data_IF_816426377918
#
_entry.id   IF_816426377918
#
_cell.length_a   1.000
_cell.length_b   1.000
_cell.length_c   1.000
_cell.angle_alpha   90.00
_cell.angle_beta   90.00
_cell.angle_gamma   90.00
#
_symmetry.space_group_name_H-M   'P 1'
#
loop_
_entity.id
_entity.type
_entity.pdbx_description
1 polymer ?
#
# COMPACT_ATOMS: atom_id res chain seq x y z
N UNK A 1 -43.93 -53.37 11.82
CA UNK A 1 -44.50 -52.42 12.12
C UNK A 1 -43.72 -51.68 10.93
N UNK A 2 -44.94 -50.72 10.72
CA UNK A 2 -44.93 -49.71 9.51
C UNK A 2 -44.57 -48.19 10.35
N UNK A 3 -43.75 -47.64 10.38
CA UNK A 3 -43.54 -45.62 10.88
C UNK A 3 -44.30 -45.31 9.80
N UNK A 4 -45.52 -44.48 10.49
CA UNK A 4 -46.29 -43.84 9.48
C UNK A 4 -45.33 -42.24 8.73
N UNK A 5 -45.03 -42.36 7.97
CA UNK A 5 -44.01 -40.72 7.48
C UNK A 5 -44.15 -39.89 7.78
N UNK A 6 -45.46 -39.44 8.21
CA UNK A 6 -45.94 -38.08 8.91
C UNK A 6 -44.87 -37.81 10.72
N UNK A 7 -44.89 -39.10 11.48
CA UNK A 7 -43.93 -39.39 12.47
C UNK A 7 -42.24 -39.12 12.15
N UNK A 8 -41.97 -39.63 11.24
CA UNK A 8 -40.49 -39.71 10.76
C UNK A 8 -40.31 -38.25 11.01
N UNK A 9 -41.13 -37.19 9.44
CA UNK A 9 -40.71 -36.04 9.21
C UNK A 9 -40.46 -35.29 10.47
N UNK A 10 -41.84 -35.55 11.48
CA UNK A 10 -41.93 -34.53 12.54
C UNK A 10 -40.91 -34.88 13.47
N UNK A 11 -40.31 -36.22 13.73
CA UNK A 11 -38.69 -36.39 14.08
C UNK A 11 -38.02 -35.76 13.79
N UNK A 12 -37.84 -36.04 12.20
CA UNK A 12 -36.06 -35.60 11.35
C UNK A 12 -36.23 -33.76 11.78
N UNK A 13 -37.28 -33.46 11.75
CA UNK A 13 -37.99 -31.58 11.80
C UNK A 13 -37.31 -31.75 13.42
N UNK A 14 -37.69 -31.91 14.58
CA UNK A 14 -37.53 -31.48 15.94
C UNK A 14 -36.04 -31.68 16.20
N UNK A 15 -35.23 -32.94 15.58
CA UNK A 15 -33.74 -33.33 15.24
C UNK A 15 -32.99 -32.16 14.82
N UNK A 16 -33.32 -31.60 13.90
CA UNK A 16 -32.88 -30.89 13.34
C UNK A 16 -33.07 -29.23 13.70
N UNK A 17 -34.13 -29.14 14.50
CA UNK A 17 -34.14 -27.91 15.38
C UNK A 17 -33.48 -27.59 16.29
N UNK A 18 -33.31 -28.91 17.34
CA UNK A 18 -32.69 -29.12 18.77
C UNK A 18 -31.05 -28.95 18.19
N UNK A 19 -30.46 -30.14 17.33
CA UNK A 19 -29.28 -29.28 17.03
C UNK A 19 -29.09 -28.34 16.68
N UNK A 20 -29.41 -27.55 15.64
CA UNK A 20 -29.53 -26.12 15.09
C UNK A 20 -29.24 -25.32 16.42
N UNK A 21 -30.07 -25.70 17.22
CA UNK A 21 -30.21 -24.87 18.30
C UNK A 21 -29.30 -24.97 19.45
N UNK A 22 -28.85 -26.18 20.13
CA UNK A 22 -27.18 -26.60 20.38
C UNK A 22 -26.23 -25.92 19.64
N UNK A 23 -25.76 -25.74 18.33
CA UNK A 23 -24.77 -25.38 17.55
C UNK A 23 -24.90 -23.79 18.40
N UNK A 24 -26.07 -23.16 17.62
CA UNK A 24 -25.92 -21.64 17.95
C UNK A 24 -25.67 -21.35 19.56
N UNK A 25 -26.11 -22.08 20.36
CA UNK A 25 -25.60 -21.57 21.32
C UNK A 25 -24.10 -21.55 21.87
N UNK A 26 -23.76 -23.03 21.57
CA UNK A 26 -22.41 -23.25 21.19
C UNK A 26 -21.58 -22.40 20.95
N UNK A 27 -22.22 -21.58 19.34
CA UNK A 27 -21.27 -20.70 18.53
C UNK A 27 -21.33 -19.25 19.25
N UNK A 28 -22.40 -18.94 20.19
CA UNK A 28 -22.42 -18.05 21.08
C UNK A 28 -21.54 -17.98 22.24
N UNK A 29 -21.56 -19.02 22.73
CA UNK A 29 -20.66 -18.88 23.74
C UNK A 29 -19.01 -18.89 23.41
N UNK A 30 -18.55 -20.07 22.84
CA UNK A 30 -17.55 -19.61 22.27
C UNK A 30 -16.78 -18.13 21.52
N UNK A 31 -18.08 -17.47 21.08
CA UNK A 31 -17.75 -16.13 20.20
C UNK A 31 -17.87 -14.82 21.38
N UNK A 32 -18.43 -15.22 22.55
CA UNK A 32 -19.07 -14.00 23.46
C UNK A 32 -19.82 -12.98 22.30
N UNK A 33 -20.57 -13.36 21.52
CA UNK A 33 -21.57 -13.18 20.74
C UNK A 33 -23.02 -12.89 21.51
N UNK A 34 -23.59 -12.01 21.48
CA UNK A 34 -25.18 -11.50 21.59
C UNK A 34 -25.85 -11.72 20.81
N UNK A 35 -27.35 -12.55 20.63
CA UNK A 35 -27.97 -13.49 19.85
C UNK A 35 -28.48 -11.97 18.82
N UNK A 36 -28.91 -10.94 18.83
CA UNK A 36 -28.77 -9.71 18.05
C UNK A 36 -28.10 -10.23 17.11
N UNK A 37 -26.51 -9.53 17.67
CA UNK A 37 -25.58 -9.72 16.72
C UNK A 37 -25.37 -10.46 15.88
N UNK A 38 -25.80 -11.58 16.24
CA UNK A 38 -25.20 -12.89 15.20
C UNK A 38 -26.44 -12.82 14.24
N UNK A 39 -27.67 -12.47 14.40
CA UNK A 39 -28.93 -12.70 13.44
C UNK A 39 -28.68 -11.54 12.72
N UNK A 40 -28.22 -9.85 13.17
CA UNK A 40 -27.96 -9.07 12.30
C UNK A 40 -27.00 -9.31 11.28
N UNK A 41 -25.51 -9.87 12.05
CA UNK A 41 -24.40 -10.64 10.49
C UNK A 41 -25.15 -11.42 9.86
N UNK A 42 -26.04 -12.43 10.06
CA UNK A 42 -26.37 -13.37 9.00
C UNK A 42 -27.55 -12.68 8.23
N UNK A 43 -28.64 -11.67 8.56
CA UNK A 43 -29.28 -11.03 7.68
C UNK A 43 -28.59 -10.06 7.14
N UNK A 44 -27.47 -9.46 7.52
CA UNK A 44 -26.49 -8.77 6.76
C UNK A 44 -25.95 -9.40 5.16
N UNK A 45 -25.17 -10.51 6.03
CA UNK A 45 -24.05 -11.50 4.82
C UNK A 45 -25.27 -12.25 4.02
N UNK A 46 -26.89 -12.28 4.52
CA UNK A 46 -27.62 -13.32 3.25
C UNK A 46 -28.04 -11.56 2.49
N UNK A 47 -27.94 -10.66 3.20
CA UNK A 47 -28.45 -9.76 1.73
C UNK A 47 -27.25 -9.37 1.29
N UNK A 48 -25.90 -9.20 1.28
CA UNK A 48 -24.72 -9.01 0.68
C UNK A 48 -24.60 -10.27 -0.70
N UNK A 49 -25.27 -11.36 -0.14
CA UNK A 49 -25.27 -12.56 -0.71
C UNK A 49 -26.67 -12.04 -1.75
N UNK A 50 -27.68 -11.97 -1.85
CA UNK A 50 -28.86 -11.98 -2.60
C UNK A 50 -28.50 -10.62 -3.17
N UNK A 51 -28.06 -9.25 -2.91
CA UNK A 51 -27.32 -8.31 -3.45
C UNK A 51 -26.45 -8.59 -4.72
N UNK A 52 -25.39 -9.65 -4.68
CA UNK A 52 -24.48 -10.40 -5.48
C UNK A 52 -25.31 -10.77 -6.58
N UNK A 53 -26.18 -11.74 -6.45
CA UNK A 53 -27.02 -12.29 -7.37
C UNK A 53 -28.57 -11.65 -8.20
N UNK A 54 -28.27 -10.00 -7.68
CA UNK A 54 -29.28 -9.53 -8.13
C UNK A 54 -30.74 -9.51 -8.02
N UNK A 55 -30.54 -10.27 -6.47
CA UNK A 55 -32.24 -10.35 -5.88
C UNK A 55 -32.75 -8.88 -4.75
N UNK A 56 -31.37 -8.79 -4.82
CA UNK A 56 -31.98 -7.02 -4.28
C UNK A 56 -31.38 -5.62 -4.67
N UNK A 57 -32.06 -4.80 -4.90
CA UNK A 57 -31.81 -3.87 -6.35
C UNK A 57 -30.49 -2.83 -5.60
N UNK A 58 -30.99 -2.46 -4.35
CA UNK A 58 -30.03 -1.56 -3.52
C UNK A 58 -29.43 -1.33 -2.15
N UNK A 59 -28.61 -1.45 -1.59
CA UNK A 59 -27.52 -1.12 -0.61
C UNK A 59 -27.89 0.15 0.16
N UNK A 60 -28.17 0.33 1.38
CA UNK A 60 -28.48 1.53 2.28
C UNK A 60 -26.73 1.84 2.48
N UNK A 61 -26.50 3.29 2.55
CA UNK A 61 -25.33 3.97 2.95
C UNK A 61 -23.98 2.93 3.86
N UNK A 62 -25.01 2.95 4.88
CA UNK A 62 -24.08 1.59 6.45
C UNK A 62 -24.34 0.59 5.24
N UNK A 63 -24.74 -0.54 5.23
CA UNK A 63 -24.30 -1.22 4.33
C UNK A 63 -23.78 -1.36 3.21
N UNK A 64 -23.54 -0.31 2.55
CA UNK A 64 -22.22 -0.06 1.37
C UNK A 64 -20.69 0.06 2.51
N UNK A 65 -20.71 0.68 3.43
CA UNK A 65 -19.91 1.26 4.20
C UNK A 65 -19.27 -0.74 4.83
N UNK A 66 -20.13 -1.55 5.52
CA UNK A 66 -20.01 -2.33 6.11
C UNK A 66 -19.24 -3.81 4.90
N UNK A 67 -20.18 -3.69 3.59
CA UNK A 67 -19.79 -4.41 2.27
C UNK A 67 -17.97 -3.80 2.25
N UNK A 68 -17.85 -2.60 1.87
CA UNK A 68 -16.68 -2.08 1.84
C UNK A 68 -15.28 -2.75 2.99
N UNK A 69 -15.66 -2.91 4.14
CA UNK A 69 -15.25 -2.92 5.57
C UNK A 69 -14.60 -4.60 5.52
N UNK A 70 -16.20 -5.24 5.16
CA UNK A 70 -16.00 -7.16 4.99
C UNK A 70 -15.32 -7.21 4.06
N UNK A 71 -15.24 -6.66 3.05
CA UNK A 71 -14.32 -7.54 1.82
C UNK A 71 -12.98 -6.70 1.60
N UNK A 72 -12.89 -5.08 2.02
CA UNK A 72 -11.32 -4.53 1.50
C UNK A 72 -10.72 -4.76 3.03
N UNK A 73 -11.35 -4.16 3.96
CA UNK A 73 -10.07 -4.02 5.65
C UNK A 73 -10.04 -5.08 6.33
N UNK A 74 -10.98 -6.15 6.53
CA UNK A 74 -11.23 -7.04 7.58
C UNK A 74 -10.31 -8.28 7.01
N UNK A 75 -10.22 -8.70 5.59
CA UNK A 75 -9.72 -9.40 5.21
C UNK A 75 -7.75 -9.74 4.52
N UNK A 76 -7.96 -8.31 3.55
CA UNK A 76 -7.05 -8.12 2.78
C UNK A 76 -5.69 -7.10 3.07
N UNK A 77 -5.82 -5.94 3.67
CA UNK A 77 -5.44 -4.38 4.25
C UNK A 77 -5.87 -4.43 5.29
N UNK A 78 -5.25 -3.45 6.22
CA UNK A 78 -5.37 -2.74 7.29
C UNK A 78 -6.06 -1.42 6.70
N UNK A 79 -6.86 -0.94 7.56
CA UNK A 79 -8.03 0.14 7.01
C UNK A 79 -7.24 1.57 6.66
N UNK A 80 -5.96 1.86 7.55
CA UNK A 80 -4.99 3.10 6.79
C UNK A 80 -4.60 3.23 5.74
N UNK A 81 -4.03 1.37 5.08
CA UNK A 81 -3.47 1.09 3.67
C UNK A 81 -4.49 2.26 2.44
N UNK A 82 -6.21 2.20 3.22
CA UNK A 82 -6.78 2.62 2.09
C UNK A 82 -7.10 3.96 2.44
N UNK A 83 -7.40 4.31 3.64
CA UNK A 83 -8.00 5.59 3.86
C UNK A 83 -7.72 6.32 3.93
N UNK A 84 -6.18 6.63 4.36
CA UNK A 84 -4.81 7.26 4.26
C UNK A 84 -4.19 7.31 2.90
N UNK A 85 -4.55 6.78 1.89
CA UNK A 85 -4.11 7.11 0.90
C UNK A 85 -5.15 7.29 -0.25
N UNK A 86 -5.62 8.36 -0.31
CA UNK A 86 -7.00 8.96 -1.33
C UNK A 86 -6.03 9.02 -3.17
N UNK A 87 -6.84 8.24 -3.63
CA UNK A 87 -6.57 8.12 -5.33
C UNK A 87 -7.65 9.14 -6.11
N UNK A 88 -7.16 9.03 -7.32
CA UNK A 88 -7.99 9.28 -8.11
C UNK A 88 -9.18 8.82 -8.43
N UNK A 89 -9.72 9.13 -8.98
CA UNK A 89 -11.13 8.07 -9.89
C UNK A 89 -11.01 7.30 -10.42
N UNK A 90 -9.90 7.19 -11.62
CA UNK A 90 -9.12 6.22 -12.49
C UNK A 90 -8.50 5.39 -11.35
N UNK A 91 -7.24 5.71 -10.59
CA UNK A 91 -7.01 4.55 -10.25
C UNK A 91 -7.58 4.22 -8.75
N UNK A 92 -8.81 4.68 -8.24
CA UNK A 92 -9.56 3.54 -7.28
C UNK A 92 -10.62 2.18 -8.36
N UNK A 93 -10.81 2.93 -10.00
CA UNK A 93 -11.39 1.91 -10.55
C UNK A 93 -9.95 0.69 -10.77
N UNK A 94 -9.02 1.08 -11.30
CA UNK A 94 -8.07 0.26 -11.40
C UNK A 94 -7.35 -0.83 -10.39
N UNK A 95 -7.28 -0.07 -8.92
CA UNK A 95 -7.46 -0.62 -7.85
C UNK A 95 -8.47 -1.73 -7.81
N UNK A 96 -9.70 -2.07 -7.84
CA UNK A 96 -11.05 -2.57 -7.37
C UNK A 96 -10.90 -3.54 -8.79
N UNK A 97 -10.63 -3.25 -10.13
CA UNK A 97 -10.44 -4.26 -10.60
C UNK A 97 -9.61 -5.05 -10.52
N UNK A 98 -8.56 -4.96 -10.00
CA UNK A 98 -7.13 -5.87 -9.44
C UNK A 98 -7.65 -6.90 -8.29
N UNK A 99 -8.80 -6.45 -7.44
CA UNK A 99 -8.94 -7.24 -6.97
C UNK A 99 -10.01 -7.92 -7.25
N UNK A 100 -10.65 -7.93 -8.05
CA UNK A 100 -11.70 -8.80 -8.76
C UNK A 100 -11.44 -10.30 -8.69
N UNK A 101 -9.57 -10.06 -9.16
CA UNK A 101 -9.24 -11.56 -9.42
C UNK A 101 -9.41 -12.39 -8.89
N UNK A 102 -9.84 -14.10 -8.85
CA UNK A 102 -10.12 -15.28 -8.26
C UNK A 102 -8.84 -15.35 -7.20
N UNK A 103 -7.74 -15.18 -7.57
CA UNK A 103 -6.57 -15.51 -6.47
C UNK A 103 -6.36 -14.22 -5.43
N UNK A 104 -7.30 -13.29 -6.08
CA UNK A 104 -7.33 -11.90 -4.97
C UNK A 104 -8.58 -12.07 -3.76
N UNK A 105 -9.09 -11.02 -3.88
CA UNK A 105 -10.35 -10.53 -3.09
C UNK A 105 -11.64 -11.74 -4.01
N UNK A 106 -11.37 -11.71 -5.18
CA UNK A 106 -12.78 -12.66 -5.91
C UNK A 106 -14.08 -12.06 -6.11
N UNK A 107 -13.81 -10.26 -5.81
CA UNK A 107 -15.21 -9.59 -5.81
C UNK A 107 -16.15 -9.73 -7.22
N UNK A 108 -17.51 -9.53 -6.96
CA UNK A 108 -18.11 -9.65 -8.15
C UNK A 108 -18.88 -8.17 -9.00
N UNK A 109 -18.64 -7.92 -9.97
CA UNK A 109 -18.84 -6.85 -11.13
C UNK A 109 -19.50 -5.69 -10.04
N UNK A 110 -20.58 -6.28 -9.29
CA UNK A 110 -21.84 -5.59 -9.30
C UNK A 110 -21.25 -5.04 -7.40
N UNK A 111 -20.32 -5.85 -6.78
CA UNK A 111 -20.08 -5.35 -5.65
C UNK A 111 -18.33 -4.50 -6.26
N UNK A 112 -17.77 -4.90 -6.69
CA UNK A 112 -16.33 -3.88 -7.35
C UNK A 112 -17.61 -2.64 -7.91
N UNK A 113 -18.22 -2.53 -8.29
CA UNK A 113 -19.17 -1.20 -8.70
C UNK A 113 -19.19 -0.33 -7.66
N UNK A 114 -19.51 -1.29 -6.92
CA UNK A 114 -20.18 -0.46 -5.48
C UNK A 114 -19.22 0.10 -4.51
N UNK A 115 -18.27 -0.46 -4.45
CA UNK A 115 -16.68 -0.48 -3.66
C UNK A 115 -16.21 0.98 -4.01
N UNK A 116 -16.05 0.75 -5.85
CA UNK A 116 -15.17 1.55 -6.27
C UNK A 116 -16.19 3.19 -6.38
N UNK A 117 -17.53 3.12 -6.37
CA UNK A 117 -17.95 4.47 -6.21
C UNK A 117 -17.75 4.98 -4.41
N UNK A 118 -17.82 3.92 -3.66
CA UNK A 118 -18.14 4.46 -2.15
C UNK A 118 -16.39 4.90 -2.20
N UNK A 119 -15.41 4.39 -2.71
CA UNK A 119 -14.02 5.09 -2.65
C UNK A 119 -14.06 6.26 -2.88
N UNK A 120 -14.55 6.26 -4.54
CA UNK A 120 -14.13 7.64 -5.28
C UNK A 120 -15.30 8.94 -4.13
N UNK A 121 -16.45 8.46 -3.57
CA UNK A 121 -16.86 8.98 -2.58
C UNK A 121 -16.31 9.55 -1.66
N UNK A 122 -15.62 9.36 -1.18
CA UNK A 122 -14.78 9.23 0.48
C UNK A 122 -13.67 9.17 0.45
N UNK A 123 -12.73 9.06 -0.40
CA UNK A 123 -11.25 9.07 -0.24
C UNK A 123 -10.88 9.38 -1.60
N UNK A 124 -11.31 10.55 -2.37
CA UNK A 124 -10.93 10.73 -3.63
C UNK A 124 -10.05 11.67 -3.74
N UNK A 125 -8.56 12.04 -4.32
CA UNK A 125 -7.74 12.51 -4.90
C UNK A 125 -7.83 13.49 -5.83
N UNK A 126 -7.81 14.46 -5.92
CA UNK A 126 -7.14 15.20 -7.54
C UNK A 126 -6.01 15.37 -7.98
N UNK A 127 -5.18 14.33 -7.23
CA UNK A 127 -3.42 14.22 -7.53
C UNK A 127 -3.12 12.69 -7.61
N UNK A 128 -3.15 12.33 -8.82
CA UNK A 128 -2.61 10.93 -8.97
C UNK A 128 -1.57 10.42 -8.37
N UNK A 129 -1.51 9.11 -7.50
CA UNK A 129 -0.79 8.80 -6.79
C UNK A 129 0.29 7.62 -7.53
N UNK A 130 0.15 7.89 -8.62
CA UNK A 130 0.57 6.43 -9.80
C UNK A 130 1.42 7.06 -10.40
N UNK A 131 2.31 6.83 -10.84
CA UNK A 131 3.32 7.40 -11.94
C UNK A 131 2.78 7.00 -13.14
N UNK A 132 2.75 7.74 -14.28
CA UNK A 132 2.13 7.74 -15.25
C UNK A 132 3.38 7.16 -15.90
N UNK A 133 2.87 6.33 -16.78
CA UNK A 133 3.81 4.93 -17.66
C UNK A 133 4.98 5.66 -17.90
N UNK A 134 5.17 6.76 -18.73
CA UNK A 134 6.34 7.63 -19.28
C UNK A 134 6.99 7.87 -18.28
N UNK A 135 6.97 8.84 -17.27
CA UNK A 135 7.89 9.15 -15.63
C UNK A 135 8.10 7.84 -15.20
N UNK A 136 7.23 6.79 -15.35
CA UNK A 136 7.97 5.18 -14.64
C UNK A 136 9.49 5.24 -15.47
N UNK A 137 8.67 5.01 -16.61
CA UNK A 137 10.42 4.74 -17.37
C UNK A 137 11.43 5.47 -17.60
N UNK A 138 11.09 6.82 -17.45
CA UNK A 138 12.01 7.85 -17.06
C UNK A 138 12.89 7.89 -15.49
N UNK A 139 12.20 7.50 -14.88
CA UNK A 139 12.23 7.45 -13.36
C UNK A 139 13.70 6.27 -13.53
N UNK A 140 13.40 5.00 -13.70
CA UNK A 140 13.44 3.81 -13.84
C UNK A 140 15.41 3.81 -14.86
N UNK A 141 15.42 4.88 -15.71
CA UNK A 141 16.46 4.73 -16.62
C UNK A 141 16.90 5.99 -16.12
N UNK A 142 16.95 6.66 -15.29
CA UNK A 142 17.53 8.23 -15.29
C UNK A 142 17.53 8.26 -14.21
N UNK A 143 16.80 8.38 -12.87
CA UNK A 143 16.67 8.58 -11.76
C UNK A 143 17.13 7.49 -10.63
N UNK A 144 16.36 6.47 -11.06
CA UNK A 144 16.36 5.22 -10.10
C UNK A 144 17.52 4.33 -10.09
N UNK A 145 18.35 4.03 -8.97
CA UNK A 145 19.34 3.05 -8.64
C UNK A 145 19.13 1.74 -7.70
N UNK A 146 19.64 0.66 -7.81
CA UNK A 146 18.90 -0.33 -6.97
C UNK A 146 20.48 -1.24 -6.69
N UNK A 147 20.20 -1.42 -5.45
CA UNK A 147 21.24 -2.32 -5.11
C UNK A 147 20.18 -3.88 -4.62
N UNK A 148 20.84 -4.92 -4.66
CA UNK A 148 20.18 -6.68 -4.54
C UNK A 148 20.62 -7.19 -3.29
N UNK A 149 19.93 -6.81 -2.36
CA UNK A 149 19.98 -7.32 -1.24
C UNK A 149 21.15 -8.39 -0.05
N UNK A 150 21.88 -7.84 -0.17
CA UNK A 150 23.01 -8.33 0.49
C UNK A 150 22.32 -8.50 2.25
N UNK A 151 22.64 -9.43 2.83
CA UNK A 151 22.14 -9.28 4.00
C UNK A 151 20.42 -9.39 3.88
N UNK A 152 19.67 -9.52 3.26
CA UNK A 152 17.93 -9.36 2.71
C UNK A 152 17.81 -8.24 3.29
N UNK A 153 18.58 -6.98 2.64
CA UNK A 153 18.00 -5.81 2.92
C UNK A 153 18.67 -5.13 1.73
N UNK A 154 17.59 -4.04 0.85
CA UNK A 154 17.55 -3.93 -0.60
C UNK A 154 17.13 -2.56 -0.23
N UNK A 155 18.18 -1.60 -0.99
CA UNK A 155 18.35 -0.08 -0.98
C UNK A 155 17.71 -0.05 -2.81
N UNK A 156 16.81 0.94 -2.68
CA UNK A 156 16.33 1.74 -3.87
C UNK A 156 16.85 3.57 -3.54
N UNK A 157 17.12 4.04 -4.44
CA UNK A 157 18.03 5.48 -4.38
C UNK A 157 17.47 6.11 -5.54
N UNK A 158 16.82 7.59 -5.70
CA UNK A 158 16.21 7.79 -6.48
C UNK A 158 16.94 9.03 -6.36
N UNK A 159 17.54 9.60 -7.27
CA UNK A 159 18.27 11.03 -7.43
C UNK A 159 16.76 12.58 -8.18
N UNK A 160 16.81 12.89 -7.27
CA UNK A 160 16.14 14.00 -7.31
C UNK A 160 16.31 15.24 -7.47
N UNK A 161 16.89 15.88 -8.99
CA UNK A 161 17.05 17.23 -9.42
C UNK A 161 16.18 18.33 -9.43
N UNK A 162 16.66 19.40 -9.25
CA UNK A 162 15.53 20.49 -8.76
C UNK A 162 14.49 20.52 -9.65
N UNK A 163 14.93 20.66 -11.17
CA UNK A 163 14.04 20.51 -12.44
C UNK A 163 13.12 19.43 -12.85
N UNK A 164 13.27 18.91 -11.51
CA UNK A 164 12.42 17.52 -11.25
C UNK A 164 11.48 17.00 -10.08
N UNK A 165 11.69 18.12 -9.08
CA UNK A 165 11.29 18.45 -7.84
C UNK A 165 9.91 18.11 -7.81
N UNK A 166 8.76 18.08 -8.82
CA UNK A 166 7.71 18.01 -9.11
C UNK A 166 6.96 16.59 -9.16
N UNK A 167 8.56 15.55 -9.22
CA UNK A 167 8.33 14.03 -9.01
C UNK A 167 8.02 13.57 -7.52
N UNK A 168 8.48 14.18 -6.59
CA UNK A 168 8.48 14.52 -4.94
C UNK A 168 7.51 13.94 -4.49
N UNK A 169 6.23 14.81 -4.82
CA UNK A 169 5.03 14.29 -4.76
C UNK A 169 4.29 13.05 -4.84
N UNK A 170 4.95 12.16 -6.06
CA UNK A 170 4.94 10.87 -6.65
C UNK A 170 5.55 9.66 -5.42
N UNK A 171 6.60 10.22 -5.22
CA UNK A 171 7.51 9.59 -4.36
C UNK A 171 7.41 9.82 -2.49
N UNK A 172 6.01 10.36 -2.17
CA UNK A 172 5.62 10.09 -0.69
C UNK A 172 6.14 11.73 0.06
N UNK A 173 6.77 12.34 -0.74
CA UNK A 173 7.46 13.67 0.10
C UNK A 173 5.75 15.01 -0.26
N UNK A 174 5.03 15.29 1.02
CA UNK A 174 4.23 16.16 0.86
C UNK A 174 4.46 17.63 1.08
N UNK A 175 5.76 18.21 1.24
CA UNK A 175 6.22 19.52 1.92
C UNK A 175 7.46 19.45 0.94
N UNK A 176 7.49 20.07 0.12
CA UNK A 176 9.25 20.76 -0.49
C UNK A 176 10.05 21.24 0.72
N UNK A 177 11.07 21.19 0.51
CA UNK A 177 11.98 21.60 1.44
C UNK A 177 12.16 23.11 1.12
N UNK A 178 12.07 23.94 2.11
CA UNK A 178 12.26 25.32 1.86
C UNK A 178 13.22 25.94 1.19
N UNK A 179 14.70 25.29 1.31
CA UNK A 179 15.60 25.70 0.76
C UNK A 179 16.26 24.63 -0.81
N UNK A 180 15.91 25.43 -1.64
CA UNK A 180 15.48 24.47 -3.50
C UNK A 180 17.22 24.23 -3.65
N UNK A 181 18.26 24.98 -2.97
CA UNK A 181 19.66 24.69 -3.31
C UNK A 181 20.10 23.73 -3.45
N UNK A 182 19.19 22.27 -3.01
CA UNK A 182 20.10 21.17 -2.43
C UNK A 182 19.08 20.37 -3.21
N UNK A 183 20.31 19.03 -3.83
CA UNK A 183 19.48 17.71 -4.72
C UNK A 183 18.96 16.74 -3.11
N UNK A 184 18.40 16.40 -3.54
CA UNK A 184 17.79 15.60 -2.81
C UNK A 184 18.06 13.78 -3.62
N UNK A 185 18.08 13.23 -2.22
CA UNK A 185 17.64 11.44 -2.91
C UNK A 185 16.46 11.12 -1.75
N UNK A 186 15.43 10.31 -2.70
CA UNK A 186 14.50 9.29 -1.96
C UNK A 186 15.28 8.11 -1.62
N UNK A 187 15.10 7.30 -0.78
CA UNK A 187 15.40 6.32 -0.28
C UNK A 187 14.65 5.28 0.39
N UNK A 188 14.21 4.36 0.31
CA UNK A 188 13.88 3.13 0.32
C UNK A 188 14.68 1.90 0.52
N UNK A 189 14.56 1.40 2.02
CA UNK A 189 15.04 0.58 3.17
C UNK A 189 13.29 -0.63 3.34
N UNK A 190 14.13 -1.81 2.37
CA UNK A 190 13.37 -2.85 2.39
C UNK A 190 14.18 -4.21 3.11
N UNK A 191 13.39 -5.07 3.97
CA UNK A 191 13.72 -6.25 4.28
C UNK A 191 12.31 -7.53 4.03
N UNK A 192 12.87 -8.41 3.84
CA UNK A 192 12.19 -9.71 4.13
C UNK A 192 11.83 -10.50 5.03
N UNK A 193 13.27 -10.03 6.04
CA UNK A 193 13.67 -10.69 7.13
C UNK A 193 14.33 -10.03 8.04
N UNK A 194 13.94 -10.25 9.55
CA UNK A 194 14.30 -9.12 10.42
C UNK A 194 14.09 -7.73 10.29
N UNK A 195 14.48 -6.45 11.04
CA UNK A 195 14.39 -5.33 10.81
C UNK A 195 15.28 -4.06 10.02
N UNK A 196 15.14 -3.73 9.07
CA UNK A 196 15.93 -2.56 8.83
C UNK A 196 16.75 -1.26 10.27
N UNK A 197 18.00 -1.47 9.90
CA UNK A 197 18.58 -1.15 11.79
C UNK A 197 18.20 0.48 11.52
N UNK A 198 18.69 1.29 12.65
CA UNK A 198 18.49 2.38 12.68
C UNK A 198 19.62 3.42 12.51
N UNK A 199 19.82 3.36 10.77
CA UNK A 199 21.00 3.74 10.54
C UNK A 199 20.55 5.37 9.65
N UNK A 200 21.84 6.52 10.29
CA UNK A 200 22.16 7.57 10.01
C UNK A 200 22.19 7.56 8.62
N UNK A 201 21.19 7.48 7.72
CA UNK A 201 22.40 7.44 6.13
C UNK A 201 22.68 9.35 5.84
N UNK A 202 22.90 9.98 6.40
CA UNK A 202 23.96 11.28 6.74
C UNK A 202 25.32 11.10 6.88
N UNK A 203 25.17 9.97 7.93
CA UNK A 203 26.32 10.13 8.26
C UNK A 203 27.21 8.67 7.52
N UNK A 204 26.84 8.23 7.29
CA UNK A 204 27.15 7.25 6.48
C UNK A 204 27.08 6.89 5.03
N UNK A 205 27.02 7.92 4.53
CA UNK A 205 26.59 8.37 2.92
C UNK A 205 28.03 9.48 2.54
N UNK A 206 28.23 9.58 1.38
CA UNK A 206 29.55 10.64 0.70
C UNK A 206 28.79 10.47 -0.56
N UNK A 207 29.32 11.60 -1.41
CA UNK A 207 28.59 12.21 -2.44
C UNK A 207 29.86 12.75 -3.32
N UNK A 208 29.76 11.91 -4.59
CA UNK A 208 31.15 13.04 -5.05
C UNK A 208 30.92 13.31 -6.37
N UNK A 209 31.29 14.69 -7.11
CA UNK A 209 30.69 14.82 -8.79
C UNK A 209 31.98 14.51 -9.21
N UNK A 210 31.71 14.10 -10.46
CA UNK A 210 33.29 13.81 -11.29
C UNK A 210 34.16 13.52 -10.80
N UNK A 211 35.18 13.70 -10.75
CA UNK A 211 36.66 12.94 -9.93
C UNK A 211 36.96 13.83 -8.62
N UNK A 212 35.83 14.59 -8.34
CA UNK A 212 36.15 15.59 -7.22
C UNK A 212 36.10 14.88 -6.08
N UNK A 213 36.52 15.85 -5.09
CA UNK A 213 36.82 15.09 -3.04
C UNK A 213 35.37 14.92 -2.86
N UNK A 214 35.36 13.65 -2.41
CA UNK A 214 33.82 12.91 -1.77
C UNK A 214 33.92 14.30 -0.02
N UNK A 215 32.31 14.64 -0.27
CA UNK A 215 31.39 15.15 0.73
C UNK A 215 30.61 14.63 0.83
N UNK A 216 30.23 14.99 2.53
CA UNK A 216 29.50 14.04 3.16
C UNK A 216 27.42 14.70 3.02
N UNK A 217 26.90 14.12 3.38
CA UNK A 217 25.23 14.71 2.89
C UNK A 217 25.22 15.41 4.23
N UNK A 218 24.25 15.88 4.30
CA UNK A 218 24.19 17.19 5.03
C UNK A 218 22.65 17.00 6.16
N UNK A 219 22.05 16.07 5.77
CA UNK A 219 20.58 15.40 6.07
C UNK A 219 19.67 14.24 6.06
N UNK A 220 19.50 13.55 6.74
CA UNK A 220 19.07 12.27 6.72
C UNK A 220 17.55 12.85 7.61
N UNK A 221 16.00 12.38 6.79
CA UNK A 221 14.74 12.95 7.19
C UNK A 221 14.36 11.46 6.78
N UNK A 222 13.46 10.90 7.66
CA UNK A 222 12.34 9.28 7.75
C UNK A 222 11.09 9.93 7.45
N UNK A 223 10.66 9.71 5.67
CA UNK A 223 9.32 10.02 5.42
C UNK A 223 8.40 9.09 6.57
N UNK A 224 8.78 7.58 6.18
CA UNK A 224 7.72 6.85 6.67
C UNK A 224 8.63 5.78 6.99
N UNK A 225 7.76 4.79 8.01
CA UNK A 225 8.72 3.73 8.41
C UNK A 225 7.06 2.86 9.15
N UNK A 226 7.45 1.56 8.59
CA UNK A 226 6.31 0.57 9.04
C UNK A 226 6.56 -0.03 10.54
N UNK A 227 5.61 -0.58 11.35
CA UNK A 227 5.42 -0.81 12.69
C UNK A 227 6.43 -1.73 12.84
N UNK A 228 6.43 -2.92 11.79
CA UNK A 228 7.62 -3.55 11.88
C UNK A 228 8.66 -3.80 11.47
N UNK A 229 8.75 -2.35 11.20
CA UNK A 229 10.45 -1.87 10.64
C UNK A 229 10.99 -2.32 9.30
N UNK A 230 9.82 -3.13 8.40
CA UNK A 230 10.41 -3.87 7.23
C UNK A 230 10.07 -2.66 6.10
N UNK A 231 9.89 -1.49 6.39
CA UNK A 231 10.10 -0.64 5.48
C UNK A 231 10.41 0.92 5.88
N UNK A 232 11.52 1.62 4.94
CA UNK A 232 11.76 2.39 5.79
C UNK A 232 12.06 3.66 4.49
N UNK A 233 11.52 4.34 4.56
CA UNK A 233 11.52 5.58 3.16
C UNK A 233 12.16 6.94 3.86
N UNK A 234 13.02 7.65 3.33
CA UNK A 234 13.49 8.88 3.80
C UNK A 234 14.13 9.93 2.87
N UNK A 235 14.69 10.92 2.95
CA UNK A 235 15.28 11.71 2.23
C UNK A 235 16.40 12.01 2.85
N UNK A 236 17.71 11.92 1.58
CA UNK A 236 18.62 12.39 1.77
C UNK A 236 19.13 13.21 1.27
N UNK A 237 19.35 14.37 1.92
CA UNK A 237 19.83 15.93 1.40
C UNK A 237 21.19 15.87 1.55
N UNK A 238 21.67 16.54 0.20
CA UNK A 238 23.06 16.69 -0.08
C UNK A 238 23.22 18.04 -0.38
N UNK A 239 24.70 18.58 -0.14
CA UNK A 239 24.62 20.42 0.32
C UNK A 239 24.95 20.53 -1.21
N UNK A 240 24.38 22.25 -1.67
CA UNK A 240 24.28 22.91 -2.91
C UNK A 240 25.56 22.55 -3.67
N UNK A 241 25.96 22.07 -4.75
CA UNK A 241 26.70 21.45 -5.85
C UNK A 241 26.01 22.26 -6.93
N UNK A 242 27.04 22.96 -7.73
CA UNK A 242 27.11 23.23 -9.04
C UNK A 242 26.96 22.02 -9.58
N UNK A 243 26.45 21.39 -10.01
CA UNK A 243 25.61 20.58 -11.23
C UNK A 243 25.38 20.66 -12.42
N UNK A 244 25.54 21.74 -12.97
CA UNK A 244 25.54 22.39 -14.24
C UNK A 244 26.48 22.00 -15.39
N UNK A 245 28.18 21.68 -14.85
CA UNK A 245 29.44 21.15 -15.46
C UNK A 245 29.07 20.39 -15.40
N UNK A 246 28.69 19.60 -15.00
CA UNK A 246 29.15 17.72 -14.56
C UNK A 246 28.36 16.79 -15.10
N UNK A 247 29.81 15.83 -15.47
CA UNK A 247 28.89 14.54 -16.32
C UNK A 247 28.53 13.77 -15.54
N UNK A 248 28.67 13.30 -14.20
CA UNK A 248 28.34 12.13 -13.09
C UNK A 248 28.59 12.46 -11.64
N UNK A 249 27.26 12.04 -11.35
CA UNK A 249 27.01 11.93 -9.74
C UNK A 249 27.15 10.72 -9.02
N UNK A 250 28.18 10.48 -8.09
CA UNK A 250 28.22 9.33 -7.26
C UNK A 250 28.10 10.07 -5.71
N UNK A 251 27.19 8.36 -5.39
CA UNK A 251 26.89 8.19 -4.04
C UNK A 251 27.74 7.11 -3.42
N UNK A 252 28.37 7.26 -2.63
CA UNK A 252 29.03 5.95 -1.70
C UNK A 252 27.94 5.65 -0.28
N UNK A 253 27.51 4.70 -0.08
CA UNK A 253 27.00 4.15 1.43
C UNK A 253 27.83 3.07 2.10
N UNK A 254 27.76 3.37 3.35
CA UNK A 254 28.74 2.65 4.08
C UNK A 254 28.00 2.06 5.58
N UNK A 255 26.67 0.95 5.02
CA UNK A 255 26.12 0.65 6.06
C UNK A 255 27.14 -0.43 7.05
N UNK A 256 26.52 -0.33 8.76
CA UNK A 256 27.48 -1.05 9.24
C UNK A 256 26.66 -2.47 9.12
N UNK A 257 27.45 -3.65 8.74
CA UNK A 257 27.51 -4.59 8.82
C UNK A 257 26.83 -4.81 7.64
N UNK A 258 27.19 -4.45 5.85
CA UNK A 258 27.15 -4.66 4.81
C UNK A 258 28.29 -3.83 3.78
N UNK A 259 28.52 -4.47 2.67
CA UNK A 259 29.33 -4.28 2.10
C UNK A 259 28.90 -2.77 1.40
N UNK A 260 30.26 -1.88 1.24
CA UNK A 260 30.32 -0.75 0.53
C UNK A 260 29.25 -0.40 -0.61
N UNK A 261 27.89 0.49 -0.76
CA UNK A 261 27.40 1.00 -1.99
C UNK A 261 27.71 2.25 -2.64
N UNK A 262 27.76 1.66 -4.22
CA UNK A 262 27.67 2.71 -4.76
C UNK A 262 26.83 2.79 -6.08
N UNK A 263 26.30 3.90 -6.43
CA UNK A 263 25.27 4.51 -7.06
C UNK A 263 25.42 5.59 -7.84
N UNK A 264 25.48 5.60 -9.15
CA UNK A 264 25.83 6.34 -10.13
C UNK A 264 24.67 6.89 -10.73
N UNK A 265 25.20 8.32 -11.65
CA UNK A 265 23.93 8.98 -12.27
C UNK A 265 25.13 9.49 -13.10
N UNK A 266 24.50 9.81 -14.51
CA UNK A 266 25.20 10.07 -15.85
C UNK A 266 24.29 11.48 -15.94
N UNK A 267 25.12 12.93 -15.84
CA UNK A 267 25.01 14.18 -15.94
C UNK A 267 25.00 14.62 -17.67
N UNK A 268 24.17 15.31 -17.51
CA UNK A 268 22.88 16.27 -17.22
C UNK A 268 21.56 15.20 -17.29
N UNK A 269 20.64 15.25 -16.34
CA UNK A 269 19.55 14.62 -16.47
C UNK A 269 18.92 15.38 -17.61
N UNK A 270 18.08 14.45 -18.44
CA UNK A 270 17.50 15.17 -19.68
C UNK A 270 16.10 15.33 -19.01
N UNK A 271 15.55 16.16 -19.92
CA UNK A 271 13.82 16.68 -19.49
C UNK A 271 12.94 15.95 -19.51
N UNK A 272 11.99 15.82 -18.39
CA UNK A 272 10.74 14.83 -18.36
C UNK A 272 10.19 15.44 -19.46
N UNK A 273 9.89 14.66 -21.17
CA UNK A 273 9.05 15.20 -21.57
C UNK A 273 7.56 14.66 -20.96
N UNK A 274 6.37 15.41 -21.15
CA UNK A 274 5.18 15.33 -20.96
C UNK A 274 4.03 14.87 -22.09
#
# INVERSE_FOLDING_TARGET
MRVPVKSLLISISLFMLLGGTVIFLAFMYLTDQTPGAVIDGIQREGKFFLYKHNMVEKLSSQEITLLYRSTCTRKCHGKDVIEKKPRTAAEWESVVTRMKAPDRAGITDRHADTITRYLQNNFLSNVPTVLPEKTMKFLKKYLWRMDFGEGDLFLDIIYVPREHFRLLRYLGVSHLPPDQQHAFFIVYINTHRGTVPDWNLAEISTFRVNNGNPQNAIGWEILYRDGQRHHVQGMLTLPGIDISQSNELEVTMKPAGMGTKIFQWSLPIPPLEE
#
